data_IF_754213874656
#
_entry.id   IF_754213874656
#
_cell.length_a   1.000
_cell.length_b   1.000
_cell.length_c   1.000
_cell.angle_alpha   90.00
_cell.angle_beta   90.00
_cell.angle_gamma   90.00
#
_symmetry.space_group_name_H-M   'P 1'
#
loop_
_entity.id
_entity.type
_entity.pdbx_description
1 polymer ?
#
# COMPACT_ATOMS: atom_id res chain seq x y z
N UNK A 1 9.50 -38.14 -36.10
CA UNK A 1 9.65 -37.51 -34.91
C UNK A 1 10.75 -36.75 -34.13
N UNK A 2 11.79 -36.60 -34.41
CA UNK A 2 12.54 -35.27 -33.74
C UNK A 2 12.20 -33.80 -33.79
N UNK A 3 10.76 -33.41 -35.40
CA UNK A 3 10.91 -32.55 -35.06
C UNK A 3 9.16 -32.15 -33.90
N UNK A 4 8.69 -33.35 -34.00
CA UNK A 4 7.44 -33.04 -32.83
C UNK A 4 7.94 -32.99 -31.65
N UNK A 5 9.36 -33.77 -31.06
CA UNK A 5 9.51 -33.42 -29.46
C UNK A 5 10.37 -31.81 -29.57
N UNK A 6 10.63 -31.41 -30.55
CA UNK A 6 11.31 -29.98 -30.75
C UNK A 6 9.76 -28.83 -30.25
N UNK A 7 8.82 -28.88 -31.15
CA UNK A 7 7.59 -28.32 -30.97
C UNK A 7 6.91 -28.19 -29.65
N UNK A 8 6.97 -29.40 -29.21
CA UNK A 8 6.64 -30.00 -27.79
C UNK A 8 7.27 -29.22 -26.40
N UNK A 9 8.47 -29.07 -27.14
CA UNK A 9 9.73 -28.46 -26.16
C UNK A 9 9.02 -26.96 -26.19
N UNK A 10 9.26 -26.03 -27.13
CA UNK A 10 9.16 -24.97 -27.01
C UNK A 10 7.55 -24.33 -26.70
N UNK A 11 6.14 -24.73 -26.89
CA UNK A 11 5.21 -24.87 -26.37
C UNK A 11 5.30 -25.38 -24.61
N UNK A 12 6.26 -26.39 -23.81
CA UNK A 12 6.31 -26.12 -22.41
C UNK A 12 6.87 -25.03 -21.92
N UNK A 13 7.71 -24.45 -22.44
CA UNK A 13 9.02 -23.23 -22.61
C UNK A 13 7.66 -21.90 -22.05
N UNK A 14 7.10 -21.76 -23.42
CA UNK A 14 5.97 -20.81 -23.21
C UNK A 14 4.74 -20.19 -22.28
N UNK A 15 4.73 -21.63 -21.75
CA UNK A 15 3.57 -22.16 -20.43
C UNK A 15 4.73 -21.33 -19.26
N UNK A 16 6.42 -21.69 -19.10
CA UNK A 16 6.69 -22.05 -17.67
C UNK A 16 6.93 -20.46 -17.50
N UNK A 17 7.09 -19.69 -18.37
CA UNK A 17 7.66 -18.04 -18.67
C UNK A 17 6.03 -17.31 -18.27
N UNK A 18 5.02 -17.54 -17.82
CA UNK A 18 3.54 -17.22 -17.35
C UNK A 18 3.35 -16.70 -16.35
N UNK A 19 4.53 -17.67 -15.27
CA UNK A 19 4.04 -17.99 -13.25
C UNK A 19 5.45 -17.21 -12.54
N UNK A 20 6.04 -16.25 -13.36
CA UNK A 20 7.18 -15.65 -11.87
C UNK A 20 6.33 -13.81 -11.68
N UNK A 21 6.31 -13.75 -10.37
CA UNK A 21 5.91 -12.96 -10.08
C UNK A 21 6.83 -11.29 -10.62
N UNK A 22 5.76 -10.63 -10.84
CA UNK A 22 6.17 -9.29 -11.13
C UNK A 22 7.75 -8.70 -10.95
N UNK A 23 8.55 -8.41 -11.50
CA UNK A 23 9.31 -7.64 -10.98
C UNK A 23 8.93 -5.77 -11.22
N UNK A 24 8.95 -5.41 -9.66
CA UNK A 24 8.77 -4.09 -10.01
C UNK A 24 9.74 -3.05 -8.93
N UNK A 25 10.33 -2.24 -9.13
CA UNK A 25 10.95 -1.28 -8.87
C UNK A 25 11.00 0.59 -8.85
N UNK A 26 11.74 0.61 -7.81
CA UNK A 26 11.90 2.05 -7.92
C UNK A 26 13.34 2.57 -9.01
N UNK A 27 13.22 3.05 -9.57
CA UNK A 27 14.76 3.59 -10.54
C UNK A 27 14.78 5.30 -10.77
N UNK A 28 15.98 5.68 -10.15
CA UNK A 28 16.74 6.96 -9.98
C UNK A 28 17.59 6.91 -11.30
N UNK A 29 17.47 7.87 -12.20
CA UNK A 29 18.51 8.01 -13.42
C UNK A 29 18.83 9.66 -13.50
N UNK A 30 19.36 9.63 -14.69
CA UNK A 30 19.57 11.36 -14.94
C UNK A 30 18.36 11.83 -15.20
N UNK A 31 17.20 10.88 -15.62
CA UNK A 31 16.10 12.07 -15.81
C UNK A 31 14.68 11.87 -14.82
N UNK A 32 14.85 11.40 -13.88
CA UNK A 32 14.52 11.62 -12.89
C UNK A 32 13.84 10.33 -12.02
N UNK A 33 13.08 10.00 -10.94
CA UNK A 33 12.41 8.82 -10.41
C UNK A 33 11.20 8.20 -10.91
N UNK A 34 11.71 6.92 -11.40
CA UNK A 34 10.06 5.74 -11.54
C UNK A 34 9.82 5.18 -11.40
N UNK A 35 9.03 4.50 -11.15
CA UNK A 35 8.45 3.23 -11.03
C UNK A 35 8.08 2.05 -12.36
N UNK A 36 9.07 1.08 -12.00
CA UNK A 36 9.31 0.06 -12.91
C UNK A 36 8.90 -0.93 -12.92
N UNK A 37 7.80 -1.57 -13.69
CA UNK A 37 7.04 -2.97 -13.45
C UNK A 37 7.61 -3.60 -15.25
N UNK A 38 8.15 -4.68 -14.60
CA UNK A 38 8.95 -5.68 -15.90
C UNK A 38 9.76 -5.30 -16.63
N UNK A 39 10.53 -4.04 -16.09
CA UNK A 39 11.44 -3.19 -17.32
C UNK A 39 11.20 -2.16 -17.83
N UNK A 40 9.69 -1.86 -17.62
CA UNK A 40 9.04 -0.77 -18.20
C UNK A 40 8.57 0.29 -17.29
N UNK A 41 8.50 1.46 -17.68
CA UNK A 41 7.79 2.47 -16.96
C UNK A 41 6.90 2.52 -16.34
N UNK A 42 6.02 3.03 -15.33
CA UNK A 42 4.67 2.74 -14.73
C UNK A 42 4.46 3.58 -14.16
N UNK A 43 3.28 4.59 -14.39
CA UNK A 43 2.28 5.18 -14.11
C UNK A 43 0.91 4.47 -13.52
N UNK A 44 0.83 4.86 -11.93
CA UNK A 44 -0.56 4.26 -11.39
C UNK A 44 -0.96 5.29 -11.64
N UNK A 45 -2.64 4.75 -12.48
CA UNK A 45 -3.59 5.69 -12.37
C UNK A 45 -4.80 4.56 -11.49
N UNK A 46 -5.04 4.88 -10.41
CA UNK A 46 -5.43 4.18 -9.43
C UNK A 46 -6.72 4.52 -8.59
N UNK A 47 -7.45 3.68 -8.18
CA UNK A 47 -8.35 3.70 -7.29
C UNK A 47 -8.30 3.05 -6.32
N UNK A 48 -8.90 3.72 -4.67
CA UNK A 48 -9.10 2.96 -3.74
C UNK A 48 -10.44 2.21 -4.07
N UNK A 49 -10.12 0.85 -3.53
CA UNK A 49 -10.90 -0.16 -3.97
C UNK A 49 -11.31 -0.59 -2.58
N UNK A 50 -13.00 -0.92 -2.22
CA UNK A 50 -13.44 -1.96 -1.07
C UNK A 50 -14.56 -2.43 -1.71
N UNK A 51 -15.41 -3.54 -1.50
CA UNK A 51 -16.65 -4.15 -1.88
C UNK A 51 -17.75 -4.16 -1.28
N UNK A 52 -19.10 -3.11 -0.96
CA UNK A 52 -19.66 -3.59 0.31
C UNK A 52 -21.07 -3.56 -0.46
N UNK A 53 -21.73 -4.29 -0.45
CA UNK A 53 -23.42 -4.20 -1.30
C UNK A 53 -24.04 -3.38 -0.30
N UNK A 54 -25.20 -3.25 -0.88
CA UNK A 54 -26.43 -1.93 -0.51
C UNK A 54 -26.84 -2.91 1.15
N UNK A 55 -26.95 -2.27 2.05
CA UNK A 55 -27.14 -2.40 3.17
C UNK A 55 -26.21 -3.05 4.25
N UNK A 56 -25.02 -3.19 4.03
CA UNK A 56 -24.29 -3.90 4.52
C UNK A 56 -23.09 -2.46 5.04
N UNK A 57 -21.98 -2.61 5.56
CA UNK A 57 -20.79 -1.95 6.02
C UNK A 57 -19.35 -2.19 6.35
N UNK A 58 -18.22 -1.59 6.74
CA UNK A 58 -16.92 -2.10 6.65
C UNK A 58 -17.03 -3.06 7.93
N UNK A 59 -18.11 -3.99 8.26
CA UNK A 59 -18.04 -5.95 8.79
C UNK A 59 -18.02 -6.70 7.96
N UNK A 60 -18.73 -6.34 6.14
CA UNK A 60 -18.91 -7.24 5.41
C UNK A 60 -17.46 -7.41 4.60
N UNK A 61 -17.21 -8.64 4.83
CA UNK A 61 -16.07 -9.33 3.80
C UNK A 61 -16.39 -10.30 2.48
N UNK A 62 -15.87 -9.58 1.42
CA UNK A 62 -16.14 -10.34 0.30
C UNK A 62 -15.29 -11.58 0.46
N UNK A 63 -14.17 -11.37 0.72
CA UNK A 63 -13.27 -12.27 1.02
C UNK A 63 -13.60 -13.23 1.66
N UNK A 64 -14.66 -13.53 2.32
CA UNK A 64 -15.30 -14.58 3.43
C UNK A 64 -17.01 -15.07 2.48
N UNK A 65 -16.82 -14.84 1.17
CA UNK A 65 -17.67 -15.40 0.22
C UNK A 65 -17.62 -16.39 -0.18
N UNK A 66 -18.19 -17.04 -1.17
CA UNK A 66 -18.22 -17.95 -2.26
C UNK A 66 -17.25 -17.72 -3.44
N UNK A 67 -16.95 -18.65 -3.78
CA UNK A 67 -15.78 -18.12 -5.36
C UNK A 67 -16.52 -17.44 -5.97
N UNK A 68 -17.91 -17.79 -6.13
CA UNK A 68 -18.76 -17.60 -7.42
C UNK A 68 -19.30 -16.41 -7.28
N UNK A 69 -19.06 -15.91 -6.35
CA UNK A 69 -19.87 -14.47 -5.72
C UNK A 69 -18.56 -13.76 -5.65
N UNK A 70 -17.42 -13.60 -5.42
CA UNK A 70 -15.82 -13.13 -4.72
C UNK A 70 -15.71 -12.68 -6.82
N UNK A 71 -16.02 -14.10 -7.66
CA UNK A 71 -15.31 -13.76 -9.31
C UNK A 71 -16.87 -12.88 -9.98
N UNK A 72 -18.34 -13.10 -9.38
CA UNK A 72 -19.30 -11.93 -9.74
C UNK A 72 -19.14 -10.72 -9.23
N UNK A 73 -18.41 -10.17 -8.70
CA UNK A 73 -18.18 -8.91 -8.20
C UNK A 73 -17.28 -8.51 -8.53
N UNK A 74 -16.47 -9.10 -8.57
CA UNK A 74 -14.84 -8.66 -9.57
C UNK A 74 -15.30 -8.48 -10.94
N UNK A 75 -15.93 -9.53 -11.64
CA UNK A 75 -16.00 -9.24 -13.16
C UNK A 75 -17.03 -7.78 -13.51
N UNK A 76 -17.77 -7.57 -12.47
CA UNK A 76 -18.73 -6.34 -12.87
C UNK A 76 -17.73 -5.10 -12.65
N UNK A 77 -16.84 -4.93 -11.04
CA UNK A 77 -16.29 -4.13 -10.80
C UNK A 77 -15.18 -3.81 -11.24
N UNK A 78 -14.16 -4.66 -11.58
CA UNK A 78 -12.98 -4.46 -12.60
C UNK A 78 -13.01 -3.99 -14.09
N UNK A 79 -14.29 -4.52 -14.87
CA UNK A 79 -14.70 -4.09 -16.09
C UNK A 79 -14.82 -3.25 -15.68
N UNK A 80 -15.46 -2.04 -14.92
CA UNK A 80 -15.93 -0.60 -14.83
C UNK A 80 -14.74 0.01 -15.18
N UNK A 81 -13.52 -0.37 -13.86
CA UNK A 81 -12.35 0.05 -13.48
C UNK A 81 -11.77 0.09 -14.85
N UNK A 82 -11.36 -0.91 -15.79
CA UNK A 82 -10.54 -1.09 -16.85
C UNK A 82 -11.03 -0.26 -17.81
N UNK A 83 -12.55 -0.30 -17.91
CA UNK A 83 -12.97 0.53 -18.99
C UNK A 83 -13.03 2.24 -18.57
N UNK A 84 -12.61 2.74 -17.88
CA UNK A 84 -12.21 4.16 -16.76
C UNK A 84 -10.40 4.13 -16.93
N UNK A 85 -9.92 3.21 -17.24
CA UNK A 85 -8.27 3.28 -17.42
C UNK A 85 -7.31 3.16 -16.21
N UNK A 86 -8.25 2.84 -14.95
CA UNK A 86 -7.77 2.09 -14.11
C UNK A 86 -6.61 1.31 -14.24
N UNK A 87 -5.69 0.86 -13.73
CA UNK A 87 -4.26 0.16 -14.21
C UNK A 87 -4.33 -0.32 -12.62
N UNK A 88 -4.14 0.22 -11.96
CA UNK A 88 -3.92 -0.33 -10.18
C UNK A 88 -5.33 -0.23 -8.82
N UNK A 89 -5.46 -0.77 -8.08
CA UNK A 89 -5.77 -0.57 -6.82
C UNK A 89 -5.65 -0.64 -5.95
N UNK A 90 -5.57 0.34 -4.90
CA UNK A 90 -5.39 0.00 -3.50
C UNK A 90 -6.31 -0.78 -2.67
N UNK A 91 -6.05 -1.71 -2.00
CA UNK A 91 -6.29 -2.63 -1.31
C UNK A 91 -6.14 -2.90 0.31
N UNK A 92 -6.95 -3.17 1.09
CA UNK A 92 -6.37 -3.47 2.53
C UNK A 92 -6.42 -4.95 2.47
N UNK A 93 -5.20 -5.55 3.59
CA UNK A 93 -5.06 -6.92 3.28
C UNK A 93 -6.24 -8.02 3.83
N UNK A 94 -6.13 -9.60 3.67
CA UNK A 94 -7.17 -9.84 3.61
C UNK A 94 -7.64 -10.50 2.32
N UNK A 95 -7.83 -10.27 1.25
CA UNK A 95 -7.29 -10.39 -0.45
C UNK A 95 -6.89 -11.77 -0.82
N UNK A 96 -7.33 -12.75 -0.88
CA UNK A 96 -6.46 -14.48 -1.23
C UNK A 96 -5.56 -13.65 -2.08
N UNK A 97 -4.40 -14.25 -2.28
CA UNK A 97 -3.69 -13.96 -3.12
C UNK A 97 -4.19 -14.16 -4.64
N UNK A 98 -5.10 -15.89 -4.82
CA UNK A 98 -5.55 -15.70 -6.19
C UNK A 98 -6.75 -14.77 -6.41
N UNK A 99 -6.82 -14.14 -6.19
CA UNK A 99 -8.12 -13.34 -6.43
C UNK A 99 -7.27 -11.67 -7.15
N UNK A 100 -6.09 -11.51 -6.51
CA UNK A 100 -5.12 -10.79 -7.05
C UNK A 100 -4.83 -11.01 -8.50
N UNK A 101 -4.37 -12.29 -8.54
CA UNK A 101 -3.81 -13.39 -9.98
C UNK A 101 -5.39 -12.89 -10.57
N UNK A 102 -6.51 -12.96 -10.52
CA UNK A 102 -7.66 -13.06 -11.37
C UNK A 102 -7.91 -11.89 -11.83
N UNK A 103 -7.77 -10.89 -10.85
CA UNK A 103 -8.00 -9.12 -10.97
C UNK A 103 -7.09 -8.72 -12.51
N UNK A 104 -5.12 -8.90 -12.07
CA UNK A 104 -4.73 -8.83 -12.79
C UNK A 104 -4.74 -9.58 -13.90
N UNK A 105 -4.91 -11.28 -13.95
CA UNK A 105 -4.42 -11.51 -15.68
C UNK A 105 -6.29 -11.49 -16.30
N UNK A 106 -7.07 -10.98 -15.97
CA UNK A 106 -8.50 -10.76 -16.59
C UNK A 106 -8.55 -9.19 -16.75
N UNK A 107 -7.55 -8.68 -15.89
CA UNK A 107 -8.61 -6.79 -16.31
C UNK A 107 -7.43 -6.33 -16.30
N UNK A 108 -5.93 -6.84 -16.03
CA UNK A 108 -4.79 -5.93 -16.25
C UNK A 108 -4.39 -4.85 -15.28
N UNK A 109 -5.50 -5.53 -14.09
CA UNK A 109 -4.98 -4.26 -13.09
C UNK A 109 -4.15 -4.80 -11.52
N UNK A 110 -3.12 -4.24 -11.81
CA UNK A 110 -2.18 -4.44 -10.54
C UNK A 110 -3.16 -4.11 -8.93
N UNK A 111 -2.53 -4.60 -7.85
CA UNK A 111 -3.09 -4.61 -6.52
C UNK A 111 -1.80 -3.88 -5.76
N UNK A 112 -2.09 -2.24 -5.04
CA UNK A 112 -1.17 -2.10 -4.17
C UNK A 112 -2.32 -2.80 -2.99
N UNK A 113 -1.17 -3.37 -2.13
CA UNK A 113 -1.48 -4.47 -0.80
C UNK A 113 -1.32 -3.68 0.12
N UNK A 114 -2.05 -3.11 1.14
CA UNK A 114 -2.23 -1.93 2.18
C UNK A 114 -1.92 -2.73 3.35
N UNK A 115 -1.09 -2.93 4.24
CA UNK A 115 -1.37 -3.06 5.73
C UNK A 115 -1.46 -1.83 6.61
N UNK A 116 -2.89 -2.24 7.86
CA UNK A 116 -3.04 -0.36 8.30
C UNK A 116 -2.21 0.14 9.14
N UNK A 117 -0.94 -0.93 9.70
CA UNK A 117 0.27 -0.87 10.52
C UNK A 117 -0.44 0.03 11.52
N UNK A 118 -1.26 -0.96 12.32
CA UNK A 118 -1.58 -0.09 13.91
C UNK A 118 -2.58 0.90 13.65
N UNK A 119 -2.84 1.67 12.18
CA UNK A 119 -3.62 2.70 12.68
C UNK A 119 -5.16 2.88 13.25
N UNK A 120 -5.81 1.23 13.41
CA UNK A 120 -7.07 1.65 13.87
C UNK A 120 -7.51 1.12 15.17
N UNK A 121 -6.11 0.85 15.81
CA UNK A 121 -5.74 -0.59 16.77
C UNK A 121 -5.60 -1.91 16.92
N UNK A 122 -5.12 -1.88 17.79
CA UNK A 122 -4.44 -3.30 17.85
C UNK A 122 -4.98 -4.47 19.01
N UNK A 123 -5.08 -5.71 18.69
CA UNK A 123 -5.18 -6.72 19.97
C UNK A 123 -3.95 -7.36 20.46
N UNK A 124 -3.66 -6.87 21.53
CA UNK A 124 -2.77 -6.91 22.06
C UNK A 124 -2.49 -8.32 23.35
N UNK A 125 -2.10 -8.77 23.32
CA UNK A 125 -2.43 -10.19 24.73
C UNK A 125 -4.06 -10.54 24.97
N UNK A 126 -4.64 -10.19 23.42
CA UNK A 126 -6.49 -10.78 24.11
C UNK A 126 -7.19 -9.01 24.21
N UNK A 127 -6.58 -8.49 24.68
CA UNK A 127 -7.15 -7.21 25.04
C UNK A 127 -7.05 -6.42 23.86
N UNK A 128 -8.08 -5.26 23.78
CA UNK A 128 -8.26 -4.01 22.32
C UNK A 128 -7.68 -3.12 22.62
N UNK A 129 -6.36 -2.47 21.86
CA UNK A 129 -5.68 -1.49 22.76
C UNK A 129 -5.85 -0.33 21.24
N UNK A 130 -6.83 0.89 21.42
CA UNK A 130 -7.27 1.89 20.62
C UNK A 130 -6.29 2.77 19.89
N UNK A 131 -5.36 3.14 20.57
CA UNK A 131 -4.10 3.69 20.53
C UNK A 131 -3.58 3.26 20.49
N UNK A 132 -2.47 3.03 19.05
CA UNK A 132 -1.34 2.22 18.70
C UNK A 132 -0.04 3.00 20.00
N UNK A 133 0.44 2.64 20.55
CA UNK A 133 2.39 2.54 21.15
C UNK A 133 3.34 1.96 20.29
N UNK A 134 3.86 2.69 19.58
CA UNK A 134 4.88 2.00 18.51
C UNK A 134 6.06 2.13 19.86
N UNK A 135 6.19 2.07 20.97
CA UNK A 135 7.04 2.12 22.01
C UNK A 135 6.95 0.82 22.34
N UNK A 136 6.01 0.40 22.65
CA UNK A 136 5.87 -0.67 23.22
C UNK A 136 6.33 -2.45 22.46
N UNK A 137 6.57 -3.16 23.40
CA UNK A 137 7.79 -4.44 22.60
C UNK A 137 6.43 -5.29 22.13
N UNK A 138 5.60 -5.37 22.84
CA UNK A 138 4.56 -6.24 22.05
C UNK A 138 3.72 -5.54 20.63
N UNK A 139 3.60 -4.66 20.80
CA UNK A 139 3.65 -3.97 19.44
C UNK A 139 4.10 -4.16 18.67
N UNK A 140 5.57 -3.46 18.90
CA UNK A 140 6.51 -3.41 17.67
C UNK A 140 6.73 -5.33 17.29
N UNK A 141 6.30 -6.43 17.88
CA UNK A 141 6.39 -7.70 17.65
C UNK A 141 5.56 -8.10 17.23
N UNK A 142 4.15 -7.47 17.22
CA UNK A 142 2.91 -7.96 16.64
C UNK A 142 2.99 -7.63 15.14
N UNK A 143 3.49 -6.21 14.98
CA UNK A 143 3.13 -5.45 13.60
C UNK A 143 4.68 -5.94 13.02
N UNK A 144 6.09 -6.25 13.21
CA UNK A 144 6.51 -6.84 12.31
C UNK A 144 5.76 -8.46 12.39
N UNK A 145 5.54 -8.85 13.07
CA UNK A 145 4.78 -10.34 12.47
C UNK A 145 3.84 -10.65 11.53
N UNK A 146 3.29 -9.37 11.50
CA UNK A 146 2.12 -9.43 10.36
C UNK A 146 2.46 -8.96 9.62
N UNK A 147 3.64 -7.88 9.47
CA UNK A 147 3.91 -7.95 7.97
C UNK A 147 4.82 -8.48 7.37
N UNK A 148 5.84 -9.39 8.33
CA UNK A 148 6.45 -10.57 8.06
C UNK A 148 5.78 -12.05 6.99
N UNK A 149 4.39 -11.74 7.76
CA UNK A 149 3.47 -13.24 7.14
C UNK A 149 2.83 -12.27 6.13
N UNK A 150 2.87 -11.36 5.53
CA UNK A 150 1.84 -10.78 4.69
C UNK A 150 2.85 -10.65 3.73
N UNK A 151 4.46 -10.73 3.51
CA UNK A 151 5.37 -10.14 2.32
C UNK A 151 5.49 -12.37 1.86
N UNK A 152 5.31 -12.91 3.28
CA UNK A 152 5.81 -14.59 2.87
C UNK A 152 4.81 -15.23 2.21
N UNK A 153 2.99 -14.39 2.34
CA UNK A 153 2.19 -14.99 1.82
C UNK A 153 1.97 -14.34 0.06
N UNK A 154 2.51 -13.05 -0.45
CA UNK A 154 1.94 -12.59 -1.06
C UNK A 154 2.90 -12.39 -2.43
N UNK A 155 4.31 -12.53 -1.87
CA UNK A 155 5.94 -12.11 -2.50
C UNK A 155 5.23 -12.47 -4.15
N UNK A 156 4.73 -13.83 -4.39
CA UNK A 156 4.47 -14.53 -5.40
C UNK A 156 3.66 -14.29 -6.33
N UNK A 157 2.94 -13.05 -5.96
CA UNK A 157 1.34 -13.35 -6.18
C UNK A 157 1.19 -12.23 -8.02
N UNK A 158 1.22 -13.04 -8.91
CA UNK A 158 1.06 -11.93 -10.41
C UNK A 158 0.29 -10.47 -9.97
N UNK A 159 0.14 -9.55 -10.61
CA UNK A 159 -0.26 -8.62 -10.59
C UNK A 159 -0.24 -7.90 -9.08
N UNK A 160 0.47 -8.08 -8.13
CA UNK A 160 1.11 -7.61 -7.12
C UNK A 160 1.84 -6.48 -7.50
N UNK A 161 1.84 -4.90 -6.89
CA UNK A 161 2.88 -3.84 -7.24
C UNK A 161 3.42 -3.59 -6.14
N UNK A 162 3.07 -3.61 -4.76
CA UNK A 162 3.74 -3.20 -4.22
C UNK A 162 3.01 -3.31 -2.57
N UNK A 163 3.62 -3.01 -1.62
CA UNK A 163 2.85 -2.89 -0.22
C UNK A 163 2.62 -1.90 -0.06
N UNK A 164 1.81 -1.38 1.21
CA UNK A 164 2.07 0.15 1.37
C UNK A 164 1.61 -0.27 2.80
N UNK A 165 2.29 0.29 3.71
CA UNK A 165 2.60 0.68 5.65
C UNK A 165 1.94 1.59 5.99
N UNK A 166 0.46 1.63 6.62
CA UNK A 166 -0.19 2.35 7.03
C UNK A 166 -1.32 3.04 6.52
N UNK A 167 -2.10 3.91 6.53
CA UNK A 167 -3.18 4.92 6.34
C UNK A 167 -3.45 5.87 7.36
N UNK A 168 -2.36 6.81 7.06
CA UNK A 168 -2.51 8.16 7.92
C UNK A 168 -1.89 8.03 9.29
N UNK A 169 -1.29 6.83 9.97
CA UNK A 169 -0.71 6.66 10.81
C UNK A 169 -0.20 7.82 11.91
N UNK A 170 0.22 9.03 11.07
CA UNK A 170 0.66 10.05 12.08
C UNK A 170 -0.38 10.97 12.34
N UNK A 171 -1.76 10.88 11.97
CA UNK A 171 -2.73 11.54 12.29
C UNK A 171 -3.44 10.44 13.52
N UNK A 172 -3.27 9.18 13.82
CA UNK A 172 -4.11 8.59 14.62
C UNK A 172 -2.46 8.55 15.70
N UNK A 173 -1.74 9.86 15.80
CA UNK A 173 -0.81 9.89 16.86
C UNK A 173 -1.34 10.98 17.78
N UNK A 174 -1.97 11.88 17.13
CA UNK A 174 -3.30 12.61 17.43
C UNK A 174 -4.81 12.13 18.15
N UNK A 175 -5.49 11.48 17.17
CA UNK A 175 -6.50 11.11 16.81
C UNK A 175 -6.62 9.43 17.95
N UNK A 176 -8.01 9.98 18.51
CA UNK A 176 -8.21 8.42 19.51
C UNK A 176 -9.29 7.75 19.31
N UNK A 177 -8.79 7.10 17.68
CA UNK A 177 -9.25 5.75 17.31
C UNK A 177 -9.62 5.61 15.65
N UNK A 178 -10.85 5.90 14.78
CA UNK A 178 -11.01 6.12 13.39
C UNK A 178 -11.72 7.04 12.96
N UNK A 179 -12.33 7.80 14.03
CA UNK A 179 -12.91 8.97 13.74
C UNK A 179 -12.00 10.17 13.34
N UNK A 180 -12.13 10.84 12.44
CA UNK A 180 -11.56 12.36 12.31
C UNK A 180 -11.56 13.09 13.44
N UNK A 181 -10.50 13.72 13.88
CA UNK A 181 -10.74 14.50 14.98
C UNK A 181 -10.10 15.90 15.35
N UNK A 182 -9.91 17.03 15.57
CA UNK A 182 -8.86 18.34 14.94
C UNK A 182 -7.27 18.17 15.56
N UNK A 183 -6.82 18.76 14.81
CA UNK A 183 -5.54 18.82 15.45
C UNK A 183 -5.26 19.98 16.27
N UNK A 184 -3.88 19.83 17.23
CA UNK A 184 -3.45 20.67 18.17
C UNK A 184 -2.84 22.17 17.53
N UNK A 185 -3.54 23.30 17.70
CA UNK A 185 -2.79 24.49 17.12
C UNK A 185 -1.34 24.57 17.19
N UNK A 186 -0.97 24.30 18.54
CA UNK A 186 -0.12 23.88 19.21
C UNK A 186 1.54 23.38 18.63
N UNK A 187 2.45 24.39 17.58
CA UNK A 187 3.53 23.51 17.08
C UNK A 187 4.38 22.62 17.87
N UNK A 188 4.77 23.73 19.16
CA UNK A 188 5.87 22.90 20.10
C UNK A 188 5.15 21.34 20.45
N UNK A 189 3.96 21.34 20.71
CA UNK A 189 3.46 20.41 20.69
C UNK A 189 2.99 19.10 19.53
N UNK A 190 3.01 19.11 18.69
CA UNK A 190 3.46 18.60 17.19
C UNK A 190 4.51 18.35 17.04
N UNK A 191 5.54 19.33 17.41
CA UNK A 191 7.01 18.93 17.66
C UNK A 191 7.07 17.55 18.41
N UNK A 192 7.10 17.81 19.72
CA UNK A 192 6.83 16.78 20.93
C UNK A 192 5.93 15.90 21.05
N UNK A 193 4.99 15.19 19.87
CA UNK A 193 4.30 14.41 19.48
C UNK A 193 5.23 13.54 18.23
N UNK A 194 5.29 14.40 17.00
CA UNK A 194 6.34 14.06 16.32
C UNK A 194 7.56 13.26 16.88
N UNK A 195 8.66 13.97 18.18
CA UNK A 195 9.62 13.30 18.38
C UNK A 195 8.95 11.99 19.30
N UNK A 196 8.12 12.28 20.04
CA UNK A 196 8.15 11.47 21.25
C UNK A 196 7.52 9.89 20.80
N UNK A 197 6.83 10.31 19.83
CA UNK A 197 5.37 9.22 19.26
C UNK A 197 5.47 8.72 17.82
N UNK A 198 5.94 9.57 16.66
CA UNK A 198 5.58 9.80 15.59
C UNK A 198 7.45 8.76 15.17
N UNK A 199 8.41 9.45 15.47
CA UNK A 199 10.03 8.74 14.81
C UNK A 199 9.61 7.32 15.86
N UNK A 200 9.05 6.82 16.77
CA UNK A 200 9.45 5.52 17.49
C UNK A 200 8.63 4.94 15.88
N UNK A 201 7.27 5.14 15.68
CA UNK A 201 6.64 4.64 14.28
C UNK A 201 7.33 4.77 13.18
N UNK A 202 7.81 5.66 12.52
CA UNK A 202 8.56 5.92 11.46
C UNK A 202 10.02 5.42 11.18
N UNK A 203 10.21 5.09 12.21
CA UNK A 203 11.42 4.34 12.62
C UNK A 203 11.44 2.80 12.56
N UNK A 204 9.92 2.23 13.17
CA UNK A 204 9.56 0.85 12.74
C UNK A 204 9.06 0.29 11.69
N UNK A 205 8.24 1.11 10.79
CA UNK A 205 8.25 1.27 9.15
C UNK A 205 9.66 1.42 8.71
N UNK A 206 10.65 1.89 8.61
CA UNK A 206 11.74 1.05 8.05
C UNK A 206 11.98 0.28 8.67
N UNK A 207 12.27 -0.45 9.84
CA UNK A 207 12.82 -1.41 10.20
C UNK A 207 11.29 -3.24 9.61
N UNK A 208 10.20 -2.48 9.26
CA UNK A 208 9.93 -3.42 8.68
C UNK A 208 9.99 -3.25 7.30
N UNK A 209 10.28 -2.13 6.52
CA UNK A 209 10.65 -2.23 5.12
C UNK A 209 11.65 -3.18 4.55
N UNK A 210 12.93 -3.06 5.64
CA UNK A 210 13.94 -3.54 6.29
C UNK A 210 13.66 -5.03 5.70
N UNK A 211 13.16 -5.22 6.54
CA UNK A 211 12.44 -7.00 6.64
C UNK A 211 11.72 -7.66 5.75
N UNK A 212 10.91 -6.63 5.34
CA UNK A 212 9.85 -7.03 3.82
C UNK A 212 10.95 -7.59 2.86
N UNK A 213 11.36 -6.24 2.51
CA UNK A 213 12.78 -6.61 1.21
C UNK A 213 13.93 -7.71 1.49
N UNK A 214 13.93 -8.07 2.72
CA UNK A 214 14.56 -9.28 3.26
C UNK A 214 13.86 -10.43 2.32
N UNK A 215 12.62 -10.88 2.46
CA UNK A 215 12.07 -12.13 2.12
C UNK A 215 11.25 -11.40 0.25
N UNK A 216 10.82 -10.78 0.24
CA UNK A 216 10.87 -10.17 -1.13
C UNK A 216 11.75 -8.82 -1.88
N UNK A 217 12.75 -9.45 -2.34
CA UNK A 217 13.30 -7.87 -3.40
C UNK A 217 13.20 -7.53 -4.82
N UNK A 218 11.63 -7.87 -4.60
CA UNK A 218 10.90 -8.04 -6.63
C UNK A 218 9.94 -6.94 -5.88
N UNK A 219 9.49 -6.50 -4.79
CA UNK A 219 8.61 -5.45 -4.86
C UNK A 219 8.54 -4.32 -3.94
N UNK A 220 8.13 -3.58 -4.10
CA UNK A 220 8.58 -1.95 -3.53
C UNK A 220 7.91 -1.49 -1.74
N UNK A 221 8.45 -1.32 -0.98
CA UNK A 221 7.70 -1.11 0.25
C UNK A 221 7.54 0.38 0.35
N UNK A 222 6.27 0.85 0.60
CA UNK A 222 5.59 2.25 0.76
C UNK A 222 4.77 2.61 1.95
N UNK A 223 5.32 3.71 2.31
CA UNK A 223 3.90 4.16 3.45
C UNK A 223 2.99 5.29 3.03
N UNK A 224 1.92 5.35 3.81
CA UNK A 224 1.10 6.01 3.20
C UNK A 224 1.08 7.36 4.59
N UNK A 225 1.37 8.54 4.64
CA UNK A 225 0.98 9.53 5.28
C UNK A 225 0.22 10.60 4.87
N UNK A 226 -0.49 10.89 6.21
CA UNK A 226 -2.06 11.89 6.03
C UNK A 226 -0.87 13.29 5.72
N UNK A 227 -1.26 14.05 4.69
CA UNK A 227 -0.58 15.23 4.38
C UNK A 227 1.17 15.13 4.37
N UNK A 228 1.82 16.22 4.65
CA UNK A 228 3.40 16.38 4.45
C UNK A 228 3.66 15.69 6.01
N UNK A 229 3.22 15.84 7.38
CA UNK A 229 3.29 16.19 8.79
C UNK A 229 4.33 15.05 8.96
N UNK A 230 5.23 15.69 9.61
CA UNK A 230 6.51 15.01 9.87
C UNK A 230 7.65 14.09 8.79
N UNK A 231 7.31 15.23 7.63
CA UNK A 231 8.52 15.09 6.80
C UNK A 231 9.95 14.79 7.17
N UNK A 232 10.75 15.65 7.86
CA UNK A 232 11.80 15.78 8.06
C UNK A 232 12.18 14.09 9.03
N UNK A 233 11.22 13.71 9.92
CA UNK A 233 11.72 12.66 10.69
C UNK A 233 11.10 11.22 9.35
N UNK A 234 10.73 11.61 8.58
CA UNK A 234 10.67 10.60 7.55
C UNK A 234 11.48 10.74 6.97
N UNK A 235 12.54 11.55 6.44
CA UNK A 235 13.44 12.09 5.88
C UNK A 235 14.74 11.22 6.92
N UNK A 236 14.78 10.84 8.31
CA UNK A 236 16.10 10.74 8.86
C UNK A 236 15.65 9.05 9.30
N UNK A 237 14.72 8.89 9.52
CA UNK A 237 14.00 7.34 10.03
C UNK A 237 14.07 6.16 8.79
N UNK A 238 12.83 6.80 7.58
CA UNK A 238 13.16 5.98 6.12
C UNK A 238 13.53 5.87 5.41
N UNK A 239 14.80 5.37 5.76
CA UNK A 239 15.76 5.04 4.82
C UNK A 239 15.70 3.58 3.55
N UNK A 240 14.83 2.84 4.11
CA UNK A 240 14.55 1.65 3.54
C UNK A 240 13.28 1.90 2.99
N UNK A 241 12.17 2.88 2.95
CA UNK A 241 11.11 3.18 2.24
C UNK A 241 11.02 3.62 0.88
N UNK A 242 10.42 2.86 -0.43
CA UNK A 242 10.99 2.98 -1.93
C UNK A 242 10.01 4.42 -2.23
N UNK A 243 8.73 4.64 -2.00
CA UNK A 243 7.71 5.51 -2.58
C UNK A 243 7.38 6.37 -1.05
N UNK A 244 7.33 7.32 -1.49
CA UNK A 244 6.53 7.95 -0.38
C UNK A 244 4.88 8.23 -0.67
N UNK A 245 3.94 7.13 -0.22
CA UNK A 245 3.00 7.28 -0.18
C UNK A 245 2.06 8.51 0.87
N UNK A 246 1.20 9.27 -0.17
CA UNK A 246 0.72 10.26 0.48
C UNK A 246 -0.89 10.49 0.46
N UNK A 247 -2.06 10.22 1.61
CA UNK A 247 -3.65 11.14 1.43
C UNK A 247 -3.25 12.73 1.51
N UNK A 248 -3.72 13.15 0.65
CA UNK A 248 -4.04 14.70 0.73
C UNK A 248 -5.23 15.49 -0.02
N UNK A 249 -5.73 16.14 1.03
CA UNK A 249 -7.12 16.48 0.90
C UNK A 249 -6.71 18.11 0.72
N UNK A 250 -6.21 18.74 -0.57
CA UNK A 250 -5.92 20.37 -0.14
C UNK A 250 -6.62 21.44 -0.91
N UNK A 251 -8.02 20.50 -1.27
CA UNK A 251 -8.70 20.90 -2.44
C UNK A 251 -7.89 21.45 -4.06
N UNK A 252 -8.52 22.67 -4.28
CA UNK A 252 -8.04 22.63 -5.78
C UNK A 252 -6.78 22.34 -6.13
N UNK A 253 -5.36 22.19 -5.44
CA UNK A 253 -4.73 21.83 -5.99
C UNK A 253 -3.79 21.29 -4.51
N UNK A 254 -2.47 21.33 -4.88
CA UNK A 254 -1.82 20.13 -3.86
C UNK A 254 -0.60 21.04 -3.11
N UNK A 255 -0.66 22.27 -4.21
CA UNK A 255 0.36 24.11 -3.41
C UNK A 255 2.31 23.09 -3.64
N UNK A 256 2.90 23.09 -2.71
CA UNK A 256 4.48 23.00 -2.78
C UNK A 256 4.43 21.31 -2.80
N UNK A 257 3.38 20.48 -2.58
CA UNK A 257 3.61 19.53 -2.33
C UNK A 257 5.37 18.98 -2.98
N UNK A 258 4.57 18.47 -4.50
CA UNK A 258 5.58 17.95 -5.58
C UNK A 258 6.96 18.74 -4.54
N UNK A 259 7.42 20.04 -4.57
CA UNK A 259 8.99 20.70 -4.14
C UNK A 259 9.15 20.20 -2.76
N UNK A 260 8.57 20.24 -2.16
CA UNK A 260 8.53 19.93 -0.70
C UNK A 260 9.19 18.55 -0.74
N UNK A 261 8.69 17.24 -1.02
CA UNK A 261 8.98 15.61 -1.06
C UNK A 261 10.05 15.96 -1.92
N UNK A 262 10.74 16.56 -3.00
CA UNK A 262 11.72 16.64 -3.53
C UNK A 262 13.17 17.29 -2.92
N UNK A 263 12.59 18.36 -2.08
CA UNK A 263 13.99 18.63 -1.63
C UNK A 263 13.90 17.81 -0.28
N UNK A 264 12.68 17.52 0.18
CA UNK A 264 12.97 17.18 1.82
C UNK A 264 13.18 15.47 1.96
N UNK A 265 12.55 14.80 1.03
CA UNK A 265 12.54 13.71 1.00
C UNK A 265 13.54 12.89 -0.29
N UNK A 266 13.57 13.47 -1.54
CA UNK A 266 13.99 12.58 -2.58
C UNK A 266 13.32 11.49 -2.80
N UNK A 267 12.10 11.17 -2.57
CA UNK A 267 11.40 9.84 -2.89
C UNK A 267 10.57 9.89 -3.93
N UNK A 268 10.06 9.17 -4.72
CA UNK A 268 8.64 9.25 -5.64
C UNK A 268 7.12 9.21 -4.74
N UNK A 269 6.71 10.51 -5.17
CA UNK A 269 5.61 10.56 -4.49
C UNK A 269 4.58 10.26 -4.82
N UNK A 270 3.56 9.68 -3.67
CA UNK A 270 2.17 8.77 -4.94
C UNK A 270 1.22 9.18 -3.85
N UNK A 271 0.28 9.57 -4.76
CA UNK A 271 -1.28 9.75 -3.91
C UNK A 271 -1.36 8.43 -3.79
N UNK A 272 -1.80 8.02 -2.76
CA UNK A 272 -2.87 7.09 -2.26
C UNK A 272 -3.81 7.36 -1.99
N UNK A 273 -4.39 8.25 -1.32
CA UNK A 273 -5.68 8.88 -1.37
C UNK A 273 -5.55 10.55 -1.66
N UNK A 274 -6.90 11.04 -2.58
CA UNK A 274 -7.13 12.33 -3.00
C UNK A 274 -8.48 12.77 -3.55
N UNK A 275 -8.48 13.86 -3.47
CA UNK A 275 -9.91 14.10 -4.10
C UNK A 275 -10.71 15.47 -3.49
N UNK A 276 -11.60 15.69 -4.01
CA UNK A 276 -12.74 16.79 -3.12
C UNK A 276 -13.53 16.05 -2.60
N UNK A 277 -14.25 16.35 -1.61
CA UNK A 277 -15.87 16.15 -1.33
C UNK A 277 -16.73 16.46 -1.97
N UNK A 278 -17.36 15.67 -2.82
CA UNK A 278 -18.50 16.09 -3.35
C UNK A 278 -19.60 16.98 -3.09
N UNK A 279 -19.21 17.55 -1.76
CA UNK A 279 -20.59 18.78 -1.43
C UNK A 279 -19.34 19.98 -1.50
N UNK A 280 -17.63 20.50 -1.49
CA UNK A 280 -17.46 22.07 -1.55
C UNK A 280 -16.01 21.40 -2.65
N UNK A 281 -16.37 21.14 -4.17
CA UNK A 281 -15.07 21.22 -4.77
C UNK A 281 -14.86 22.34 -5.65
#
# INVERSE_FOLDING_TARGET
MKNICLVLYFSLMAFIARSQADQVSVVQDASGIKLMVNGEAFMINGMNWDYFPIGTNYSYSLWNQSDDVIAAALDYEMSLLKNMGVNTIRMYTGVQPKWIRYIYENYGIYTMLNHSFGRYGLTIDGAWVAVTDYRNKKTKDLLMSEVTKLVEEYKNTPGLLLFLLGNENNYGLFWAGAETEDFPDDEERINFIGESRGRPMYKLMNEAAVKMKSIDGNHPVAICNGDLLFSEIIAEECKDVDIYGVNMYRGVSFGDAFQRVKDELNMPIMFTEFGADAYNA
#
